data_IF_600355157635
#
_entry.id   IF_600355157635
#
_cell.length_a   1.000
_cell.length_b   1.000
_cell.length_c   1.000
_cell.angle_alpha   90.00
_cell.angle_beta   90.00
_cell.angle_gamma   90.00
#
_symmetry.space_group_name_H-M   'P 1'
#
loop_
_entity.id
_entity.type
_entity.pdbx_description
1 polymer ?
#
# COMPACT_ATOMS: atom_id res chain seq x y z
N UNK A 1 11.44 -37.38 -39.10
CA UNK A 1 11.68 -36.23 -39.10
C UNK A 1 10.91 -35.06 -38.30
N UNK A 2 11.34 -34.37 -37.55
CA UNK A 2 10.52 -33.69 -36.68
C UNK A 2 10.04 -32.37 -37.46
N UNK A 3 8.94 -32.09 -37.21
CA UNK A 3 8.39 -31.02 -38.31
C UNK A 3 9.10 -29.85 -38.20
N UNK A 4 9.14 -28.87 -39.10
CA UNK A 4 9.98 -27.64 -39.01
C UNK A 4 9.54 -26.69 -38.45
N UNK A 5 7.83 -26.75 -38.25
CA UNK A 5 7.39 -25.67 -37.43
C UNK A 5 7.39 -26.08 -35.96
N UNK A 6 7.59 -27.29 -35.41
CA UNK A 6 7.55 -27.14 -33.90
C UNK A 6 9.35 -26.66 -34.06
N UNK A 7 9.91 -26.67 -34.43
CA UNK A 7 11.37 -26.20 -33.87
C UNK A 7 11.33 -24.55 -33.86
N UNK A 8 10.25 -23.89 -34.79
CA UNK A 8 10.46 -22.49 -34.57
C UNK A 8 9.45 -21.76 -33.50
N UNK A 9 8.40 -22.48 -32.76
CA UNK A 9 8.09 -22.73 -31.73
C UNK A 9 8.57 -22.49 -30.56
N UNK A 10 9.41 -24.37 -30.32
CA UNK A 10 10.43 -24.17 -29.12
C UNK A 10 11.32 -23.09 -29.05
N UNK A 11 12.01 -22.83 -30.17
CA UNK A 11 12.96 -21.48 -30.20
C UNK A 11 13.18 -20.28 -29.54
N UNK A 12 11.20 -19.60 -29.86
CA UNK A 12 10.70 -18.49 -29.51
C UNK A 12 10.17 -18.69 -28.07
N UNK A 13 10.06 -19.44 -27.57
CA UNK A 13 9.88 -19.85 -25.88
C UNK A 13 11.24 -20.04 -24.82
N UNK A 14 12.19 -20.34 -25.85
CA UNK A 14 13.34 -20.41 -25.54
C UNK A 14 14.17 -18.88 -25.38
N UNK A 15 14.21 -17.83 -26.04
CA UNK A 15 14.75 -16.88 -26.27
C UNK A 15 14.00 -15.89 -25.31
N UNK A 16 12.83 -16.05 -24.62
CA UNK A 16 11.80 -15.34 -23.82
C UNK A 16 12.11 -15.41 -22.62
N UNK A 17 12.43 -16.08 -22.24
CA UNK A 17 13.40 -16.80 -20.75
C UNK A 17 14.53 -16.24 -19.68
N UNK A 18 15.15 -15.96 -21.66
CA UNK A 18 16.79 -15.05 -21.33
C UNK A 18 16.58 -13.76 -20.71
N UNK A 19 15.47 -12.73 -21.03
CA UNK A 19 15.12 -11.37 -20.29
C UNK A 19 14.65 -11.52 -19.36
N UNK A 20 14.14 -12.13 -18.39
CA UNK A 20 14.71 -11.93 -17.11
C UNK A 20 15.39 -11.70 -16.07
N UNK A 21 16.25 -11.19 -16.67
CA UNK A 21 17.89 -10.74 -15.79
C UNK A 21 17.47 -9.76 -15.00
N UNK A 22 16.80 -9.98 -13.80
CA UNK A 22 17.05 -9.02 -12.67
C UNK A 22 17.61 -7.87 -12.82
N UNK A 23 16.72 -6.92 -13.02
CA UNK A 23 16.36 -5.67 -12.68
C UNK A 23 16.48 -5.67 -10.87
N UNK A 24 18.18 -5.57 -10.66
CA UNK A 24 18.18 -5.45 -9.16
C UNK A 24 18.44 -3.44 -9.30
N UNK A 25 17.55 -2.85 -8.93
CA UNK A 25 17.10 -1.37 -9.12
C UNK A 25 17.73 -0.83 -8.25
N UNK A 26 19.22 -0.49 -8.62
CA UNK A 26 20.16 0.07 -8.21
C UNK A 26 19.79 1.77 -7.38
N UNK A 27 19.75 1.91 -6.42
CA UNK A 27 19.25 3.82 -6.05
C UNK A 27 20.79 4.48 -6.20
N UNK A 28 21.01 5.61 -7.06
CA UNK A 28 22.01 6.09 -7.55
C UNK A 28 21.73 7.72 -6.43
N UNK A 29 22.82 8.30 -5.82
CA UNK A 29 22.74 9.73 -5.76
C UNK A 29 23.24 10.22 -6.42
N UNK A 30 22.60 11.42 -7.61
CA UNK A 30 23.46 12.31 -8.46
C UNK A 30 23.30 13.65 -7.95
N UNK A 31 24.45 14.10 -7.96
CA UNK A 31 24.44 15.15 -7.20
C UNK A 31 25.54 16.57 -8.89
N UNK A 32 24.37 17.22 -8.83
CA UNK A 32 24.70 18.71 -9.69
C UNK A 32 25.93 19.46 -8.88
N UNK A 33 27.44 19.32 -9.31
CA UNK A 33 28.63 20.49 -9.04
C UNK A 33 28.05 21.65 -9.18
N UNK A 34 26.65 22.12 -10.34
CA UNK A 34 26.87 23.77 -10.51
C UNK A 34 25.64 23.88 -9.40
N UNK A 35 24.82 23.16 -9.13
CA UNK A 35 23.37 23.33 -8.37
C UNK A 35 23.69 23.11 -7.28
N UNK A 36 23.82 22.16 -6.53
CA UNK A 36 23.88 21.21 -5.72
C UNK A 36 23.16 20.30 -5.41
N UNK A 37 22.10 20.48 -6.47
CA UNK A 37 21.01 19.77 -6.24
C UNK A 37 20.57 18.55 -6.12
N UNK A 38 20.55 17.43 -5.78
CA UNK A 38 20.41 16.31 -5.24
C UNK A 38 19.59 15.74 -5.76
N UNK A 39 19.21 14.32 -6.72
CA UNK A 39 18.83 13.83 -7.32
C UNK A 39 18.49 12.24 -6.83
N UNK A 40 18.01 11.79 -6.86
CA UNK A 40 17.99 9.91 -6.55
C UNK A 40 17.15 9.25 -7.98
N UNK A 41 18.07 8.66 -8.42
CA UNK A 41 17.67 7.57 -9.38
C UNK A 41 17.95 6.68 -9.36
N UNK A 42 17.28 5.19 -10.42
CA UNK A 42 17.74 4.21 -10.51
C UNK A 42 18.33 3.83 -11.89
N UNK A 43 18.49 4.95 -12.92
CA UNK A 43 19.50 5.00 -13.74
C UNK A 43 20.70 5.78 -14.00
N UNK A 44 21.15 6.02 -14.93
CA UNK A 44 22.10 6.92 -14.80
C UNK A 44 22.23 8.75 -14.81
N UNK A 45 23.08 9.11 -14.10
CA UNK A 45 22.84 10.37 -13.70
C UNK A 45 23.56 11.28 -15.44
N UNK A 46 23.05 12.40 -15.00
CA UNK A 46 23.37 13.30 -16.21
C UNK A 46 24.45 13.74 -16.39
N UNK A 47 24.82 13.82 -17.97
CA UNK A 47 26.44 14.16 -17.95
C UNK A 47 27.60 15.01 -16.91
N UNK A 48 28.46 15.26 -16.15
CA UNK A 48 28.83 16.05 -15.68
C UNK A 48 28.18 16.12 -14.04
N UNK A 49 27.14 15.41 -13.65
CA UNK A 49 26.98 14.63 -12.08
C UNK A 49 27.93 13.73 -11.22
N UNK A 50 28.07 14.11 -10.39
CA UNK A 50 28.66 13.10 -9.26
C UNK A 50 27.69 12.02 -8.95
N UNK A 51 28.24 10.72 -9.44
CA UNK A 51 27.16 9.22 -9.07
C UNK A 51 28.25 8.73 -7.51
N UNK A 52 26.99 8.05 -6.82
CA UNK A 52 27.72 8.00 -5.72
C UNK A 52 26.29 6.89 -5.16
N UNK A 53 26.96 5.92 -5.18
CA UNK A 53 26.04 4.39 -5.27
C UNK A 53 25.34 4.82 -3.76
N UNK A 54 23.88 4.20 -2.99
CA UNK A 54 23.40 4.78 -1.80
C UNK A 54 23.17 3.98 -0.73
N UNK A 55 23.57 2.67 -1.31
CA UNK A 55 23.69 1.39 -0.82
C UNK A 55 24.91 0.72 -1.82
N UNK A 56 25.50 -0.72 -1.32
CA UNK A 56 26.61 -1.25 -1.93
C UNK A 56 25.50 -2.23 -2.74
N UNK A 57 25.77 -2.92 -3.44
CA UNK A 57 25.62 -4.11 -4.49
C UNK A 57 25.66 -5.35 -3.51
N UNK A 58 24.41 -5.83 -3.57
CA UNK A 58 24.59 -7.40 -2.85
C UNK A 58 25.37 -7.87 -3.46
N UNK A 59 26.24 -8.80 -2.97
CA UNK A 59 27.06 -9.83 -3.52
C UNK A 59 26.20 -11.32 -3.66
N UNK A 60 26.62 -11.91 -5.09
CA UNK A 60 26.08 -13.00 -6.08
C UNK A 60 25.61 -13.87 -4.27
N UNK A 61 26.78 -14.26 -4.12
CA UNK A 61 26.84 -15.63 -2.65
C UNK A 61 25.70 -14.71 -1.55
N UNK A 62 25.26 -13.98 -1.43
CA UNK A 62 24.43 -13.29 -0.12
C UNK A 62 22.81 -13.22 -1.23
N UNK A 63 22.87 -12.98 -2.44
CA UNK A 63 21.41 -13.08 -3.69
C UNK A 63 21.06 -14.36 -2.95
N UNK A 64 21.95 -15.47 -3.67
CA UNK A 64 21.93 -16.53 -3.58
C UNK A 64 21.29 -17.33 -2.01
N UNK A 65 22.05 -17.19 -0.95
CA UNK A 65 21.38 -17.37 0.06
C UNK A 65 20.26 -16.96 0.84
N UNK A 66 20.11 -15.92 -0.25
CA UNK A 66 18.49 -14.65 0.61
C UNK A 66 17.51 -16.18 -0.49
N UNK A 67 17.73 -16.71 -1.61
CA UNK A 67 16.70 -17.05 -2.63
C UNK A 67 16.57 -18.48 -1.92
N UNK A 68 18.01 -19.42 -1.36
CA UNK A 68 17.82 -20.58 -0.97
C UNK A 68 17.05 -20.63 0.70
N UNK A 69 17.27 -19.24 1.26
CA UNK A 69 16.32 -19.34 2.85
C UNK A 69 14.53 -18.73 2.31
N UNK A 70 14.29 -18.52 1.84
CA UNK A 70 13.20 -17.93 0.86
C UNK A 70 12.50 -19.56 0.44
N UNK A 71 13.48 -20.16 -0.47
CA UNK A 71 12.49 -21.34 -1.32
C UNK A 71 12.27 -22.56 0.39
N UNK A 72 13.23 -22.42 1.28
CA UNK A 72 13.44 -23.44 2.12
C UNK A 72 11.57 -22.86 3.63
N UNK A 73 11.51 -21.63 3.16
CA UNK A 73 10.96 -21.10 4.16
C UNK A 73 9.54 -21.61 3.74
N UNK A 74 9.19 -21.56 2.23
CA UNK A 74 8.23 -21.66 1.54
C UNK A 74 7.89 -23.20 1.64
N UNK A 75 9.13 -24.40 1.28
CA UNK A 75 8.50 -25.86 1.55
C UNK A 75 8.42 -26.18 3.22
N UNK A 76 8.44 -25.46 4.24
CA UNK A 76 8.03 -25.60 5.71
C UNK A 76 6.90 -24.99 5.55
N UNK A 77 6.50 -23.80 5.00
CA UNK A 77 4.79 -23.43 4.93
C UNK A 77 3.91 -23.97 4.18
N UNK A 78 4.29 -25.12 3.08
CA UNK A 78 3.57 -25.55 2.30
C UNK A 78 3.60 -27.45 3.10
N UNK A 79 4.53 -27.79 3.42
CA UNK A 79 4.70 -29.20 4.44
C UNK A 79 3.02 -28.78 5.95
N UNK A 80 3.30 -27.05 6.43
CA UNK A 80 3.07 -27.10 7.61
C UNK A 80 1.07 -27.00 6.79
N UNK A 81 1.09 -26.33 5.78
CA UNK A 81 -0.77 -26.55 5.31
C UNK A 81 -0.83 -27.39 4.98
N UNK A 82 -0.17 -28.69 4.45
CA UNK A 82 -0.25 -30.13 4.31
C UNK A 82 -0.91 -30.80 5.72
N UNK A 83 0.02 -30.83 6.20
CA UNK A 83 -0.75 -31.50 7.73
C UNK A 83 -1.89 -31.00 8.24
N UNK A 84 -1.79 -29.40 8.29
CA UNK A 84 -3.26 -28.93 8.80
C UNK A 84 -4.58 -29.19 7.81
N UNK A 85 -4.24 -29.20 6.31
CA UNK A 85 -5.48 -29.73 5.70
C UNK A 85 -5.42 -31.24 5.62
N UNK A 86 -4.38 -32.10 6.37
CA UNK A 86 -4.77 -33.51 6.75
C UNK A 86 -5.39 -34.03 8.01
N UNK A 87 -5.14 -32.88 8.52
CA UNK A 87 -5.89 -32.83 9.90
C UNK A 87 -7.15 -32.05 10.23
N UNK A 88 -7.75 -31.16 8.73
CA UNK A 88 -8.97 -30.88 8.94
C UNK A 88 -10.18 -31.94 8.69
N UNK A 89 -10.67 -32.06 9.33
CA UNK A 89 -11.83 -32.93 10.10
C UNK A 89 -13.14 -31.97 9.20
N UNK A 90 -13.29 -32.83 8.17
CA UNK A 90 -14.56 -32.48 7.41
C UNK A 90 -15.45 -32.03 8.07
N UNK A 91 -15.84 -30.86 7.81
CA UNK A 91 -17.22 -30.57 8.97
C UNK A 91 -18.28 -31.14 8.46
N UNK A 92 -18.74 -32.29 9.39
CA UNK A 92 -20.04 -33.14 9.37
C UNK A 92 -20.95 -32.56 8.56
N UNK A 93 -20.87 -32.77 6.96
CA UNK A 93 -22.31 -32.03 6.44
C UNK A 93 -23.25 -33.17 7.09
N UNK A 94 -24.30 -32.01 8.11
CA UNK A 94 -25.78 -32.50 8.54
C UNK A 94 -26.29 -32.50 7.33
N UNK A 95 -26.22 -33.82 7.07
CA UNK A 95 -27.73 -34.55 6.45
C UNK A 95 -28.63 -34.13 7.14
N UNK A 96 -29.92 -33.75 5.96
CA UNK A 96 -31.04 -33.04 6.56
C UNK A 96 -31.91 -34.13 6.86
N UNK A 97 -31.96 -34.42 8.80
CA UNK A 97 -33.02 -34.98 9.34
C UNK A 97 -34.27 -34.48 8.65
N UNK A 98 -35.39 -35.17 7.90
CA UNK A 98 -36.50 -34.78 7.37
C UNK A 98 -37.08 -34.75 8.51
N UNK A 99 -37.57 -33.84 9.46
CA UNK A 99 -38.34 -32.83 10.25
C UNK A 99 -39.13 -31.79 9.50
N UNK A 100 -40.66 -31.89 8.86
CA UNK A 100 -41.27 -31.41 7.78
C UNK A 100 -42.18 -30.44 9.06
N UNK A 101 -41.83 -29.53 9.79
CA UNK A 101 -42.47 -29.14 10.24
C UNK A 101 -41.29 -27.59 11.20
N UNK A 102 -40.35 -27.26 10.25
CA UNK A 102 -39.87 -25.75 11.14
C UNK A 102 -39.71 -24.76 9.49
N UNK A 103 -40.78 -24.13 9.92
CA UNK A 103 -41.13 -23.10 8.62
C UNK A 103 -39.85 -21.43 9.11
N UNK A 104 -39.15 -21.69 10.07
CA UNK A 104 -38.13 -20.69 10.11
C UNK A 104 -36.77 -21.43 10.72
N UNK A 105 -35.66 -20.51 9.58
CA UNK A 105 -34.33 -21.02 9.48
C UNK A 105 -33.81 -21.20 11.33
N UNK A 106 -33.29 -21.83 11.29
CA UNK A 106 -32.93 -21.83 13.09
C UNK A 106 -31.98 -21.03 13.15
N UNK A 107 -31.99 -20.17 14.36
CA UNK A 107 -31.36 -18.98 14.79
C UNK A 107 -30.12 -19.21 15.13
N UNK A 108 -29.25 -18.65 14.53
CA UNK A 108 -27.49 -18.89 14.40
C UNK A 108 -27.04 -18.66 15.74
N UNK A 109 -27.81 -17.75 16.38
CA UNK A 109 -27.25 -17.26 17.91
C UNK A 109 -27.58 -18.74 18.90
N UNK A 110 -28.55 -19.64 18.61
CA UNK A 110 -28.67 -20.62 19.48
C UNK A 110 -27.66 -21.77 19.17
N UNK A 111 -26.96 -21.84 18.10
CA UNK A 111 -25.88 -22.49 16.87
C UNK A 111 -24.73 -22.92 18.50
N UNK A 112 -24.21 -24.32 18.05
CA UNK A 112 -23.23 -24.61 18.87
C UNK A 112 -21.69 -23.91 18.18
N UNK A 113 -21.98 -23.47 17.07
CA UNK A 113 -20.61 -22.47 16.51
C UNK A 113 -20.46 -21.29 17.39
N UNK A 114 -22.13 -21.04 17.62
CA UNK A 114 -22.21 -19.30 18.02
C UNK A 114 -21.74 -19.65 20.40
N UNK A 115 -21.79 -20.40 20.33
CA UNK A 115 -21.78 -20.90 21.43
C UNK A 115 -20.26 -21.17 22.34
N UNK A 116 -19.36 -21.58 20.77
CA UNK A 116 -17.97 -21.72 21.08
C UNK A 116 -17.18 -20.40 20.27
N UNK A 117 -17.92 -19.84 19.84
CA UNK A 117 -17.03 -18.32 19.15
C UNK A 117 -17.37 -17.70 20.34
N UNK A 118 -18.37 -17.36 21.45
CA UNK A 118 -18.41 -16.93 22.27
C UNK A 118 -17.15 -17.09 23.71
N UNK A 119 -16.94 -18.23 23.65
CA UNK A 119 -16.38 -19.16 24.95
C UNK A 119 -14.69 -18.26 24.22
N UNK A 120 -14.42 -18.57 22.65
CA UNK A 120 -13.36 -17.64 22.00
C UNK A 120 -12.87 -16.84 22.47
N UNK A 121 -14.29 -15.65 22.30
CA UNK A 121 -13.55 -14.24 22.93
C UNK A 121 -13.45 -14.18 24.00
N UNK A 122 -14.28 -15.15 25.06
CA UNK A 122 -14.13 -14.64 26.52
C UNK A 122 -12.56 -14.86 26.86
N UNK A 123 -12.15 -15.90 26.51
CA UNK A 123 -10.79 -16.48 26.69
C UNK A 123 -9.53 -15.36 25.60
N UNK A 124 -10.17 -14.74 25.14
CA UNK A 124 -9.20 -14.13 24.15
C UNK A 124 -9.22 -12.61 25.31
N UNK A 125 -10.14 -12.26 25.46
CA UNK A 125 -10.07 -11.22 26.75
C UNK A 125 -9.61 -11.54 27.87
N UNK A 126 -9.61 -12.49 28.36
CA UNK A 126 -8.86 -13.51 29.50
C UNK A 126 -7.65 -12.93 29.83
N UNK A 127 -6.84 -12.27 28.06
CA UNK A 127 -4.91 -12.94 28.15
C UNK A 127 -4.83 -11.29 28.79
N UNK A 128 -3.65 -10.95 29.01
CA UNK A 128 -2.80 -10.14 29.70
C UNK A 128 -2.79 -9.06 28.92
N UNK A 129 -3.84 -7.76 29.05
CA UNK A 129 -3.58 -6.67 27.94
C UNK A 129 -2.30 -6.21 27.24
N UNK A 130 -1.51 -6.32 28.19
CA UNK A 130 -0.07 -5.89 27.73
C UNK A 130 0.82 -6.84 26.69
N UNK A 131 0.41 -7.67 26.23
CA UNK A 131 1.10 -8.23 25.34
C UNK A 131 0.67 -7.98 24.09
N UNK A 132 1.31 -7.75 22.59
CA UNK A 132 1.48 -6.56 21.91
C UNK A 132 0.39 -6.94 20.75
N UNK A 133 -0.46 -8.53 20.78
CA UNK A 133 -1.01 -9.17 20.16
C UNK A 133 -2.61 -9.43 20.45
N UNK A 134 -2.81 -8.59 21.86
CA UNK A 134 -4.05 -8.81 22.74
C UNK A 134 -5.04 -8.39 21.98
N UNK A 135 -4.90 -7.24 21.05
CA UNK A 135 -5.97 -6.35 20.34
C UNK A 135 -6.26 -7.16 19.32
N UNK A 136 -5.24 -7.51 18.39
CA UNK A 136 -5.86 -8.07 17.08
C UNK A 136 -6.62 -9.39 17.06
N UNK A 137 -6.12 -10.24 18.47
CA UNK A 137 -7.05 -11.35 19.06
C UNK A 137 -8.19 -11.08 19.29
N UNK A 138 -8.45 -10.08 20.13
CA UNK A 138 -9.53 -10.02 20.63
C UNK A 138 -10.47 -9.59 19.69
N UNK A 139 -9.97 -8.24 18.75
CA UNK A 139 -10.62 -8.14 17.06
C UNK A 139 -11.10 -9.34 16.52
N UNK A 140 -10.29 -9.83 16.49
CA UNK A 140 -10.29 -11.40 15.25
C UNK A 140 -11.80 -12.50 16.26
N UNK A 141 -11.29 -12.51 17.82
CA UNK A 141 -12.53 -13.24 18.06
C UNK A 141 -13.71 -12.66 18.07
N UNK A 142 -13.66 -10.77 18.18
CA UNK A 142 -15.18 -10.47 17.92
C UNK A 142 -15.65 -10.62 17.14
N UNK A 143 -15.14 -10.58 15.53
CA UNK A 143 -15.19 -11.11 13.82
C UNK A 143 -15.77 -12.57 14.15
N UNK A 144 -15.25 -13.16 14.70
CA UNK A 144 -16.06 -14.63 14.69
C UNK A 144 -17.00 -15.06 15.13
N UNK A 145 -17.39 -14.29 16.30
CA UNK A 145 -18.53 -14.02 17.16
C UNK A 145 -19.88 -13.55 16.28
N UNK A 146 -19.25 -12.66 15.23
CA UNK A 146 -20.11 -11.77 15.34
C UNK A 146 -20.72 -12.62 13.64
N UNK A 147 -19.67 -13.52 12.73
CA UNK A 147 -20.26 -14.15 12.04
C UNK A 147 -20.66 -15.76 12.21
N UNK A 148 -20.21 -16.11 13.72
CA UNK A 148 -20.86 -17.25 13.99
C UNK A 148 -22.76 -17.16 14.75
N UNK A 149 -23.00 -16.10 15.32
CA UNK A 149 -24.30 -15.81 16.10
C UNK A 149 -25.13 -14.39 15.48
N UNK A 150 -24.81 -14.25 14.21
CA UNK A 150 -25.48 -13.35 13.56
C UNK A 150 -26.13 -13.93 12.46
N UNK A 151 -27.29 -13.84 11.72
CA UNK A 151 -27.72 -13.50 10.46
C UNK A 151 -26.71 -12.88 9.40
N UNK A 152 -26.57 -13.50 8.66
CA UNK A 152 -26.21 -12.77 7.07
C UNK A 152 -26.30 -11.53 6.82
N UNK A 153 -27.59 -11.29 7.01
CA UNK A 153 -28.57 -9.70 6.89
C UNK A 153 -28.12 -8.92 8.35
N UNK A 154 -27.79 -9.43 9.13
CA UNK A 154 -27.87 -8.67 10.56
C UNK A 154 -26.46 -8.44 9.91
N UNK A 155 -25.29 -9.30 10.27
CA UNK A 155 -23.19 -9.30 10.09
C UNK A 155 -23.85 -7.95 8.90
N UNK A 156 -24.30 -8.31 7.48
CA UNK A 156 -24.01 -7.22 6.80
C UNK A 156 -25.14 -5.60 6.88
N UNK A 157 -25.68 -5.95 7.90
CA UNK A 157 -26.11 -4.59 8.69
C UNK A 157 -24.97 -3.77 8.96
N UNK A 158 -24.30 -4.49 10.61
CA UNK A 158 -23.58 -4.03 11.23
C UNK A 158 -22.04 -3.80 10.72
N UNK A 159 -22.19 -4.02 9.43
CA UNK A 159 -21.15 -3.76 8.34
C UNK A 159 -21.20 -2.53 7.91
N UNK A 160 -22.42 -2.27 7.20
CA UNK A 160 -22.77 -0.86 7.02
C UNK A 160 -22.49 0.00 8.02
N UNK A 161 -23.22 -0.64 9.09
CA UNK A 161 -23.27 0.92 10.78
C UNK A 161 -21.89 0.94 10.53
N UNK A 162 -20.70 0.27 10.69
CA UNK A 162 -19.21 0.67 11.03
C UNK A 162 -19.02 1.33 9.97
N UNK A 163 -19.57 0.95 8.66
CA UNK A 163 -18.69 1.60 7.66
C UNK A 163 -19.68 3.33 7.33
N UNK A 164 -20.57 3.20 8.12
CA UNK A 164 -21.68 4.61 8.06
C UNK A 164 -20.59 5.52 9.35
N UNK A 165 -20.34 4.52 10.56
CA UNK A 165 -19.93 5.30 11.61
C UNK A 165 -18.48 6.38 11.28
N UNK A 166 -18.64 7.64 11.44
CA UNK A 166 -18.05 8.70 11.34
C UNK A 166 -16.40 7.84 12.06
N UNK A 167 -15.04 8.04 11.34
CA UNK A 167 -13.71 7.78 11.79
C UNK A 167 -13.30 8.50 13.09
N UNK A 168 -13.93 9.65 13.06
CA UNK A 168 -14.16 10.25 14.78
C UNK A 168 -14.46 9.79 15.55
N UNK A 169 -15.63 8.60 15.77
CA UNK A 169 -16.08 8.16 17.01
C UNK A 169 -15.44 6.85 17.35
N UNK A 170 -14.16 6.11 16.93
CA UNK A 170 -13.94 4.95 17.28
C UNK A 170 -12.88 4.96 18.26
N UNK A 171 -13.11 4.56 19.19
CA UNK A 171 -11.79 4.50 20.56
C UNK A 171 -10.77 3.63 19.91
N UNK A 172 -9.64 4.50 19.78
CA UNK A 172 -8.39 4.34 19.10
C UNK A 172 -8.10 3.99 17.85
N UNK A 173 -8.87 5.24 17.29
CA UNK A 173 -8.45 6.23 15.88
C UNK A 173 -7.55 6.96 15.95
N UNK A 174 -6.36 7.11 15.90
CA UNK A 174 -5.52 7.77 15.81
C UNK A 174 -5.84 8.64 14.01
N UNK A 175 -6.35 9.91 13.83
CA UNK A 175 -6.48 10.45 12.35
C UNK A 175 -4.52 10.03 11.99
N UNK A 176 -4.45 10.19 10.68
CA UNK A 176 -2.92 10.05 9.77
C UNK A 176 -2.54 11.42 9.76
N UNK A 177 -1.89 11.95 10.73
CA UNK A 177 -0.85 12.86 10.80
C UNK A 177 -0.29 13.79 8.89
N UNK A 178 -0.89 14.17 8.91
CA UNK A 178 -1.06 14.79 7.34
C UNK A 178 0.25 16.11 7.65
N UNK A 179 1.22 15.91 8.06
CA UNK A 179 2.60 16.78 7.40
C UNK A 179 2.07 17.83 6.65
N UNK A 180 1.57 18.72 6.93
CA UNK A 180 1.77 19.60 5.70
C UNK A 180 2.92 20.49 5.15
N UNK A 181 3.49 20.26 4.63
CA UNK A 181 5.20 20.78 4.50
C UNK A 181 4.95 22.76 4.60
N UNK A 182 5.87 22.90 5.52
CA UNK A 182 5.85 24.22 5.72
C UNK A 182 6.01 25.00 4.32
N UNK A 183 4.54 26.00 4.54
CA UNK A 183 4.46 27.18 3.10
C UNK A 183 6.34 27.77 2.64
N UNK A 184 6.30 27.10 1.00
CA UNK A 184 7.73 28.29 1.19
C UNK A 184 7.99 29.46 1.25
N UNK A 185 9.17 29.63 2.22
CA UNK A 185 9.19 31.40 1.97
C UNK A 185 8.99 31.86 0.93
N UNK A 186 7.83 32.64 0.22
CA UNK A 186 8.09 33.72 -0.52
C UNK A 186 8.84 33.96 -0.29
N UNK A 187 9.36 34.35 -1.85
CA UNK A 187 10.63 35.60 -1.87
C UNK A 187 9.88 36.87 -1.01
N UNK A 188 10.77 37.54 0.03
CA UNK A 188 10.48 38.88 0.06
C UNK A 188 9.85 39.60 -1.22
N UNK A 189 9.13 40.22 -1.40
CA UNK A 189 8.14 41.11 -1.94
C UNK A 189 9.27 41.79 -2.14
N UNK A 190 9.87 42.49 -2.58
CA UNK A 190 10.85 43.36 -2.82
C UNK A 190 10.62 44.73 -3.67
N UNK A 191 8.76 45.11 -2.89
CA UNK A 191 8.33 46.33 -3.44
C UNK A 191 8.81 47.25 -3.33
N UNK A 192 10.34 47.79 -3.86
CA UNK A 192 10.85 48.73 -4.26
C UNK A 192 10.25 49.09 -5.78
N UNK A 193 9.75 50.80 -5.37
CA UNK A 193 8.46 51.06 -6.22
C UNK A 193 9.89 51.28 -7.06
N UNK A 194 9.72 51.14 -8.15
CA UNK A 194 10.17 51.12 -10.02
C UNK A 194 10.16 52.64 -9.91
N UNK A 195 11.12 53.59 -10.07
CA UNK A 195 11.49 54.99 -10.54
C UNK A 195 10.43 55.56 -11.77
N UNK A 196 9.35 56.21 -11.35
CA UNK A 196 8.24 56.88 -12.65
C UNK A 196 9.41 57.35 -13.67
N UNK A 197 9.21 57.15 -15.02
CA UNK A 197 9.74 57.54 -15.68
C UNK A 197 9.47 58.85 -16.02
N UNK A 198 10.37 59.92 -16.24
CA UNK A 198 9.85 61.43 -16.37
C UNK A 198 9.59 61.80 -17.93
N UNK A 199 8.72 62.10 -18.11
CA UNK A 199 7.80 61.98 -19.56
C UNK A 199 8.44 63.65 -19.88
N UNK A 200 9.12 63.69 -21.11
CA UNK A 200 9.18 64.62 -21.67
C UNK A 200 8.05 65.13 -22.36
N UNK A 201 7.96 64.67 -23.75
CA UNK A 201 7.00 64.89 -24.73
C UNK A 201 5.69 64.20 -24.43
N UNK A 202 4.65 64.55 -24.53
CA UNK A 202 3.29 64.24 -23.79
C UNK A 202 2.39 64.96 -25.53
N UNK A 203 1.89 63.90 -26.43
CA UNK A 203 1.12 63.99 -27.47
C UNK A 203 -0.82 63.66 -26.98
N UNK A 204 -1.43 63.80 -27.16
CA UNK A 204 -2.92 64.17 -27.01
C UNK A 204 -3.33 62.59 -26.80
N UNK A 205 -2.61 61.66 -27.63
CA UNK A 205 -2.88 59.93 -26.83
C UNK A 205 -1.94 59.49 -26.23
N UNK A 206 -0.31 59.82 -26.31
CA UNK A 206 0.78 59.84 -25.71
C UNK A 206 1.75 60.30 -25.14
N UNK A 207 2.28 59.73 -23.89
CA UNK A 207 3.44 60.30 -23.21
C UNK A 207 4.89 59.67 -23.51
N UNK A 208 5.87 60.26 -23.92
CA UNK A 208 6.96 59.97 -24.03
C UNK A 208 8.21 60.61 -23.28
N UNK A 209 8.82 59.50 -22.72
CA UNK A 209 10.49 59.81 -21.96
C UNK A 209 11.65 60.07 -22.91
N UNK A 210 12.53 60.44 -21.71
CA UNK A 210 13.48 61.07 -22.09
C UNK A 210 14.59 59.88 -23.22
N UNK A 211 14.02 58.11 -22.95
CA UNK A 211 14.49 57.43 -23.62
C UNK A 211 13.36 56.81 -25.08
N UNK A 212 12.75 57.79 -25.25
CA UNK A 212 11.70 57.93 -26.24
C UNK A 212 10.24 55.95 -26.23
N UNK A 213 10.71 55.94 -24.95
CA UNK A 213 9.43 54.88 -25.07
C UNK A 213 8.06 55.80 -24.75
N UNK A 214 6.65 54.97 -25.55
CA UNK A 214 5.52 55.74 -25.25
C UNK A 214 4.51 54.98 -24.41
N UNK A 215 4.43 55.77 -23.33
CA UNK A 215 3.41 55.72 -22.55
C UNK A 215 1.87 55.80 -22.67
N UNK A 216 0.61 55.44 -22.44
CA UNK A 216 -0.62 56.08 -22.37
C UNK A 216 -0.76 57.40 -21.62
N UNK A 217 -1.51 58.35 -21.80
CA UNK A 217 -1.72 58.87 -20.69
C UNK A 217 -2.92 58.51 -19.59
#
# INVERSE_FOLDING_TARGET
MPDRRTIHCTALLLAASLWAGSAAAQVTRCSDPVTGKITYTDGDCAAGQARKEVAPRQSPEDIQRERDQAQEAMRLKQERRALEAAQAVPAPVEKPRQDADRQHPPDPAQSAECAQARQALKAAQARDPSLYDTNTRIYNAQRNEELACLTPEENARLQRDREQRPVYQNPGFIPPVVVLPPPRPHPPHNIQPKPRPEMVQCNVFRCFDRQGNAYPR
#
